data_IF_375265925248
#
_entry.id   IF_375265925248
#
_cell.length_a   1.000
_cell.length_b   1.000
_cell.length_c   1.000
_cell.angle_alpha   90.00
_cell.angle_beta   90.00
_cell.angle_gamma   90.00
#
_symmetry.space_group_name_H-M   'P 1'
#
loop_
_entity.id
_entity.type
_entity.pdbx_description
1 polymer ?
#
# COMPACT_ATOMS: atom_id res chain seq x y z
N UNK A 1 3.41 -33.38 -19.04
CA UNK A 1 2.53 -34.20 -18.60
C UNK A 1 3.51 -34.86 -17.99
N UNK A 2 2.92 -34.63 -16.19
CA UNK A 2 3.44 -35.01 -14.78
C UNK A 2 2.28 -36.11 -14.83
N UNK A 3 3.20 -37.53 -14.59
CA UNK A 3 1.60 -38.66 -14.82
C UNK A 3 0.67 -38.58 -15.51
N UNK A 4 -1.10 -39.43 -15.97
CA UNK A 4 -1.46 -39.82 -16.19
C UNK A 4 -2.26 -37.95 -16.63
N UNK A 5 -2.43 -36.96 -16.21
CA UNK A 5 -2.61 -35.38 -16.42
C UNK A 5 -2.01 -34.78 -17.51
N UNK A 6 -2.70 -34.48 -18.35
CA UNK A 6 -2.62 -33.46 -19.58
C UNK A 6 -2.86 -32.01 -18.82
N UNK A 7 -1.65 -31.13 -18.66
CA UNK A 7 -1.90 -30.04 -18.01
C UNK A 7 -1.19 -29.15 -19.51
N UNK A 8 -2.25 -27.98 -19.60
CA UNK A 8 -2.31 -27.06 -20.81
C UNK A 8 -1.06 -26.03 -20.62
N UNK A 9 -0.51 -25.75 -20.91
CA UNK A 9 0.50 -24.77 -20.67
C UNK A 9 0.63 -23.53 -21.92
N UNK A 10 0.16 -22.42 -21.58
CA UNK A 10 0.02 -21.56 -22.66
C UNK A 10 1.00 -20.50 -22.15
N UNK A 11 2.33 -20.14 -23.59
CA UNK A 11 3.10 -19.36 -22.97
C UNK A 11 2.94 -18.17 -24.12
N UNK A 12 2.83 -17.11 -23.52
CA UNK A 12 2.57 -16.03 -24.74
C UNK A 12 3.99 -14.81 -23.79
N UNK A 13 4.73 -14.18 -24.37
CA UNK A 13 5.94 -13.06 -24.42
C UNK A 13 5.20 -11.81 -24.92
N UNK A 14 4.67 -11.19 -24.16
CA UNK A 14 4.30 -9.84 -24.29
C UNK A 14 4.84 -8.77 -23.37
N UNK A 15 6.58 -8.09 -23.35
CA UNK A 15 6.59 -6.95 -22.17
C UNK A 15 6.65 -7.40 -21.08
N UNK A 16 7.85 -7.68 -20.22
CA UNK A 16 8.40 -7.35 -19.00
C UNK A 16 7.62 -7.74 -18.01
N UNK A 17 6.91 -8.96 -17.97
CA UNK A 17 6.36 -10.09 -17.01
C UNK A 17 7.78 -10.90 -16.22
N UNK A 18 6.88 -11.72 -15.19
CA UNK A 18 8.05 -12.77 -14.32
C UNK A 18 6.82 -13.96 -15.35
N UNK A 19 7.70 -14.18 -16.14
CA UNK A 19 7.54 -15.60 -16.94
C UNK A 19 7.12 -16.75 -16.15
N UNK A 20 7.18 -17.14 -14.16
CA UNK A 20 7.27 -18.16 -14.21
C UNK A 20 6.90 -18.40 -12.78
N UNK A 21 5.84 -18.47 -12.06
CA UNK A 21 5.99 -19.09 -10.58
C UNK A 21 5.47 -20.90 -10.93
N UNK A 22 6.68 -21.57 -10.76
CA UNK A 22 6.19 -23.14 -10.55
C UNK A 22 6.95 -23.23 -9.32
N UNK A 23 5.91 -24.30 -8.74
CA UNK A 23 6.22 -25.07 -7.80
C UNK A 23 7.11 -26.80 -8.55
N UNK A 24 7.95 -26.84 -8.39
CA UNK A 24 8.75 -28.45 -8.77
C UNK A 24 9.01 -29.02 -8.45
N UNK A 25 8.62 -30.33 -8.34
CA UNK A 25 9.40 -31.35 -7.61
C UNK A 25 10.74 -31.43 -7.92
N UNK A 26 11.18 -32.00 -6.88
CA UNK A 26 13.28 -31.91 -6.84
C UNK A 26 13.94 -32.35 -7.47
N UNK A 27 12.50 -33.91 -7.69
CA UNK A 27 13.33 -34.67 -8.95
C UNK A 27 13.01 -34.64 -10.92
N UNK A 28 12.48 -33.34 -11.05
CA UNK A 28 12.40 -33.01 -12.24
C UNK A 28 13.33 -31.48 -12.53
N UNK A 29 13.78 -31.37 -10.95
CA UNK A 29 13.92 -29.55 -11.14
C UNK A 29 15.13 -29.40 -12.34
N UNK A 30 16.17 -30.33 -12.14
CA UNK A 30 17.23 -30.13 -13.23
C UNK A 30 17.38 -30.06 -14.71
N UNK A 31 16.55 -31.06 -14.75
CA UNK A 31 16.27 -30.79 -16.55
C UNK A 31 15.27 -29.86 -17.01
N UNK A 32 14.10 -29.19 -15.91
CA UNK A 32 13.42 -27.99 -16.34
C UNK A 32 14.06 -26.94 -16.31
N UNK A 33 14.97 -26.75 -15.07
CA UNK A 33 16.30 -25.63 -14.98
C UNK A 33 16.40 -25.50 -16.64
N UNK A 34 17.38 -26.85 -17.10
CA UNK A 34 18.41 -26.49 -18.51
C UNK A 34 17.71 -26.43 -19.58
N UNK A 35 16.07 -26.63 -19.45
CA UNK A 35 15.55 -26.23 -20.62
C UNK A 35 15.40 -25.21 -20.72
N UNK A 36 14.39 -24.21 -19.70
CA UNK A 36 14.07 -23.02 -19.62
C UNK A 36 15.58 -22.25 -19.81
N UNK A 37 17.03 -22.64 -19.12
CA UNK A 37 17.88 -21.84 -19.96
C UNK A 37 18.37 -22.39 -21.18
N UNK A 38 18.30 -23.18 -21.97
CA UNK A 38 17.99 -23.28 -23.45
C UNK A 38 17.16 -22.52 -24.29
N UNK A 39 16.15 -22.60 -23.70
CA UNK A 39 14.97 -21.43 -24.18
C UNK A 39 15.56 -20.10 -24.67
N UNK A 40 16.17 -19.51 -22.88
CA UNK A 40 16.73 -18.20 -22.93
C UNK A 40 18.11 -17.60 -24.03
N UNK A 41 18.77 -18.53 -24.07
CA UNK A 41 20.16 -19.08 -24.56
C UNK A 41 19.66 -18.05 -25.93
N UNK A 42 20.60 -16.98 -25.51
CA UNK A 42 20.70 -15.95 -27.42
C UNK A 42 19.15 -15.26 -27.36
N UNK A 43 18.51 -14.70 -25.86
CA UNK A 43 17.48 -13.21 -25.75
C UNK A 43 18.81 -12.50 -24.91
N UNK A 44 18.59 -11.12 -25.51
CA UNK A 44 19.48 -10.07 -24.50
C UNK A 44 18.94 -9.41 -23.51
N UNK A 45 18.40 -10.74 -22.37
CA UNK A 45 17.44 -10.25 -21.41
C UNK A 45 18.55 -10.98 -19.81
N UNK A 46 18.20 -9.99 -19.18
CA UNK A 46 18.83 -10.89 -17.73
C UNK A 46 17.74 -11.35 -17.10
N UNK A 47 18.37 -12.56 -16.24
CA UNK A 47 17.50 -13.46 -15.74
C UNK A 47 17.84 -13.45 -14.29
N UNK A 48 16.46 -13.31 -13.52
CA UNK A 48 16.89 -13.54 -11.86
C UNK A 48 16.13 -14.63 -11.72
N UNK A 49 17.12 -15.65 -10.90
CA UNK A 49 16.22 -17.01 -10.54
C UNK A 49 16.09 -16.58 -8.61
N UNK A 50 15.03 -16.81 -8.43
CA UNK A 50 14.61 -17.43 -6.86
C UNK A 50 14.58 -18.40 -6.88
N UNK A 51 15.07 -19.16 -5.58
CA UNK A 51 14.88 -20.54 -5.32
C UNK A 51 14.32 -20.19 -3.87
N UNK A 52 12.94 -20.62 -3.67
CA UNK A 52 12.19 -20.21 -2.16
C UNK A 52 12.25 -18.43 -1.89
N UNK A 53 12.23 -17.84 -2.52
CA UNK A 53 12.39 -16.64 -2.66
C UNK A 53 13.92 -16.04 -2.36
N UNK A 54 14.99 -16.33 -2.34
CA UNK A 54 16.36 -16.30 -2.01
C UNK A 54 16.57 -16.00 -3.76
N UNK A 55 17.53 -14.50 -3.75
CA UNK A 55 18.15 -14.64 -4.68
C UNK A 55 19.40 -15.42 -5.07
N UNK A 56 19.55 -16.45 -5.98
CA UNK A 56 20.42 -17.19 -6.31
C UNK A 56 21.89 -16.10 -6.36
N UNK A 57 21.60 -15.18 -7.10
CA UNK A 57 23.29 -14.31 -7.21
C UNK A 57 22.64 -12.55 -7.84
N UNK A 58 23.28 -11.68 -7.28
CA UNK A 58 23.31 -9.81 -7.25
C UNK A 58 24.16 -9.93 -8.48
N UNK A 59 24.93 -11.42 -9.14
CA UNK A 59 25.65 -10.38 -10.66
C UNK A 59 25.32 -11.62 -11.58
N UNK A 60 25.09 -11.50 -12.87
CA UNK A 60 25.02 -12.34 -13.47
C UNK A 60 25.26 -13.53 -13.66
N UNK A 61 25.42 -14.28 -12.98
CA UNK A 61 26.12 -15.91 -12.84
C UNK A 61 25.48 -16.47 -13.81
N UNK A 62 26.54 -17.21 -15.01
CA UNK A 62 25.90 -18.36 -15.86
C UNK A 62 24.90 -19.46 -15.17
N UNK A 63 23.89 -19.74 -15.67
CA UNK A 63 23.22 -20.38 -14.68
C UNK A 63 23.95 -21.86 -14.29
N UNK A 64 24.71 -22.51 -15.19
CA UNK A 64 25.51 -23.72 -14.94
C UNK A 64 26.73 -23.18 -13.30
N UNK A 65 26.70 -22.05 -13.49
CA UNK A 65 27.45 -22.18 -11.42
C UNK A 65 26.34 -21.85 -10.54
N UNK A 66 25.38 -21.47 -11.10
CA UNK A 66 24.21 -21.79 -9.51
C UNK A 66 23.74 -23.29 -9.53
N UNK A 67 23.74 -24.03 -10.36
CA UNK A 67 23.43 -25.65 -10.68
C UNK A 67 25.07 -25.91 -10.03
N UNK A 68 25.90 -25.58 -10.14
CA UNK A 68 27.03 -26.15 -9.55
C UNK A 68 27.70 -25.88 -8.29
N UNK A 69 26.94 -24.94 -7.37
CA UNK A 69 27.36 -24.21 -6.21
C UNK A 69 26.27 -24.75 -5.34
N UNK A 70 24.67 -25.01 -5.99
CA UNK A 70 23.86 -25.86 -4.72
C UNK A 70 23.22 -26.91 -5.26
N UNK A 71 23.61 -27.86 -6.26
CA UNK A 71 23.54 -29.08 -6.90
C UNK A 71 24.25 -29.99 -6.08
N UNK A 72 24.24 -30.00 -5.06
CA UNK A 72 24.34 -31.47 -3.90
C UNK A 72 22.96 -31.76 -3.66
N UNK A 73 21.71 -31.72 -4.05
CA UNK A 73 20.46 -32.92 -4.06
C UNK A 73 20.47 -33.93 -3.86
N UNK A 74 21.53 -34.11 -2.69
CA UNK A 74 21.61 -35.70 -1.89
C UNK A 74 20.55 -35.79 -1.03
N UNK A 75 20.63 -37.76 -1.60
CA UNK A 75 18.87 -38.08 -1.08
C UNK A 75 18.46 -37.79 0.23
N UNK A 76 17.13 -37.41 0.22
CA UNK A 76 16.25 -37.08 1.59
C UNK A 76 15.26 -36.61 2.26
N UNK A 77 15.14 -35.55 1.15
CA UNK A 77 13.91 -35.07 1.85
C UNK A 77 12.89 -34.33 0.50
N UNK A 78 11.48 -34.74 1.10
CA UNK A 78 10.38 -34.80 -0.37
C UNK A 78 10.02 -33.09 0.07
N UNK A 79 10.83 -32.20 0.06
CA UNK A 79 9.88 -30.62 0.14
C UNK A 79 10.15 -30.11 -1.02
N UNK A 80 8.85 -29.62 -1.27
CA UNK A 80 8.84 -28.77 -2.65
C UNK A 80 9.83 -27.73 -2.55
N UNK A 81 9.80 -27.14 -4.21
CA UNK A 81 10.89 -26.18 -4.35
C UNK A 81 10.76 -24.92 -5.31
N UNK A 82 10.04 -24.11 -4.32
CA UNK A 82 9.19 -22.60 -5.24
C UNK A 82 10.68 -22.22 -6.11
N UNK A 83 10.26 -21.88 -7.80
CA UNK A 83 10.86 -20.96 -8.52
C UNK A 83 10.32 -19.72 -8.90
N UNK A 84 11.19 -18.31 -8.79
CA UNK A 84 10.09 -17.38 -9.60
C UNK A 84 11.53 -17.17 -10.57
N UNK A 85 11.64 -17.00 -11.70
CA UNK A 85 12.32 -16.16 -12.94
C UNK A 85 12.17 -15.25 -13.48
N UNK A 86 12.85 -14.40 -12.90
CA UNK A 86 12.29 -13.03 -13.21
C UNK A 86 13.39 -12.34 -14.71
N UNK A 87 12.59 -11.84 -15.32
CA UNK A 87 13.33 -11.25 -16.78
C UNK A 87 13.13 -9.81 -17.35
N UNK A 88 14.64 -9.14 -17.20
CA UNK A 88 14.80 -8.24 -16.83
C UNK A 88 15.05 -7.91 -18.28
N UNK A 89 14.62 -6.63 -18.94
CA UNK A 89 14.95 -6.16 -20.70
C UNK A 89 16.28 -5.39 -20.10
N UNK A 90 17.72 -5.71 -21.03
CA UNK A 90 18.72 -4.98 -21.01
C UNK A 90 19.11 -3.32 -21.42
N UNK A 91 17.86 -2.83 -21.53
CA UNK A 91 17.44 -1.46 -22.44
C UNK A 91 17.05 -0.24 -21.73
N UNK A 92 16.46 -0.57 -20.18
CA UNK A 92 15.76 0.37 -19.75
C UNK A 92 16.78 1.43 -17.69
N UNK A 93 17.31 2.50 -19.12
CA UNK A 93 18.45 3.11 -18.34
C UNK A 93 17.48 4.52 -18.10
N UNK A 94 16.01 4.43 -18.26
CA UNK A 94 15.15 5.64 -17.58
C UNK A 94 14.44 4.79 -16.45
N UNK A 95 14.95 4.40 -15.04
CA UNK A 95 14.62 3.58 -14.05
C UNK A 95 13.14 4.79 -13.31
N UNK A 96 12.78 6.38 -13.89
CA UNK A 96 12.27 7.16 -13.04
C UNK A 96 11.19 7.84 -13.61
N UNK A 97 10.65 6.92 -14.06
CA UNK A 97 8.89 6.57 -14.93
C UNK A 97 8.27 5.40 -14.95
N UNK A 98 7.48 5.01 -14.47
CA UNK A 98 6.56 4.15 -14.80
C UNK A 98 5.25 4.27 -15.00
N UNK A 99 4.28 3.76 -15.98
CA UNK A 99 3.09 3.70 -16.38
C UNK A 99 1.94 3.43 -15.57
N UNK A 100 1.73 4.63 -14.56
CA UNK A 100 0.49 4.16 -13.74
C UNK A 100 -0.48 3.66 -14.56
N UNK A 101 -1.30 3.24 -14.29
CA UNK A 101 -2.68 2.59 -14.78
C UNK A 101 -3.82 2.91 -14.00
N UNK A 102 -4.85 3.67 -14.36
CA UNK A 102 -5.83 4.08 -13.74
C UNK A 102 -6.99 2.95 -12.77
N UNK A 103 -7.07 2.95 -11.74
CA UNK A 103 -7.81 2.17 -11.14
C UNK A 103 -8.00 2.39 -9.20
N UNK A 104 -8.28 1.44 -8.66
CA UNK A 104 -8.48 1.25 -7.40
C UNK A 104 -7.50 0.62 -6.77
N UNK A 105 -6.60 0.94 -6.17
CA UNK A 105 -5.63 -0.06 -5.62
C UNK A 105 -6.05 -0.08 -4.45
N UNK A 106 -5.63 -1.28 -3.84
CA UNK A 106 -6.52 -2.19 -2.50
C UNK A 106 -5.50 -2.44 -1.90
N UNK A 107 -4.35 -2.40 -0.59
CA UNK A 107 -3.91 -2.33 0.37
C UNK A 107 -4.64 -3.99 1.04
N UNK A 108 -4.49 -5.11 0.84
CA UNK A 108 -5.04 -6.09 1.46
C UNK A 108 -3.87 -6.80 3.11
N UNK A 109 -4.23 -6.56 4.01
CA UNK A 109 -3.27 -6.18 5.02
C UNK A 109 -3.15 -7.88 5.42
N UNK A 110 -4.26 -8.63 5.38
CA UNK A 110 -4.09 -9.81 5.54
C UNK A 110 -3.77 -11.05 4.66
N UNK A 111 -3.71 -10.43 3.38
CA UNK A 111 -3.47 -10.89 2.07
C UNK A 111 -2.25 -10.81 1.77
N UNK A 112 -1.42 -9.88 2.26
CA UNK A 112 -0.20 -9.54 2.65
C UNK A 112 0.68 -9.29 0.47
N UNK A 113 -0.59 -8.60 0.02
CA UNK A 113 -0.71 -8.16 -1.68
C UNK A 113 -1.02 -6.48 -1.60
N UNK A 114 -0.86 -5.92 -2.39
CA UNK A 114 -2.12 -4.77 -3.01
C UNK A 114 -2.40 -5.26 -4.39
N UNK A 115 -3.71 -4.99 -4.58
CA UNK A 115 -4.48 -5.44 -5.94
C UNK A 115 -4.91 -4.12 -6.50
N UNK A 116 -5.18 -4.00 -8.08
CA UNK A 116 -5.86 -3.27 -8.58
C UNK A 116 -6.77 -3.65 -9.23
N UNK A 117 -8.16 -2.62 -9.23
CA UNK A 117 -9.00 -3.47 -9.35
C UNK A 117 -9.88 -2.04 -10.54
N UNK A 118 -9.95 -2.48 -12.08
CA UNK A 118 -10.31 -1.50 -13.10
C UNK A 118 -11.51 -0.71 -12.84
N UNK A 119 -11.51 0.71 -13.22
CA UNK A 119 -12.40 1.31 -13.03
C UNK A 119 -13.83 1.58 -13.95
N UNK A 120 -13.74 0.37 -15.22
CA UNK A 120 -14.62 0.02 -15.11
C UNK A 120 -15.64 -1.22 -14.93
N UNK A 121 -15.43 -1.84 -13.74
CA UNK A 121 -15.80 -2.43 -12.94
C UNK A 121 -15.71 -3.57 -12.91
N UNK A 122 -14.82 -4.05 -13.28
CA UNK A 122 -14.46 -5.72 -13.71
C UNK A 122 -14.43 -6.23 -12.02
N UNK A 123 -14.83 -7.61 -12.41
CA UNK A 123 -14.48 -8.40 -11.30
C UNK A 123 -13.30 -8.90 -11.05
N UNK A 124 -12.47 -8.72 -11.57
CA UNK A 124 -10.94 -9.29 -10.98
C UNK A 124 -10.24 -8.77 -11.01
N UNK A 125 -9.62 -8.88 -9.97
CA UNK A 125 -8.19 -7.64 -8.99
C UNK A 125 -6.98 -8.20 -9.96
N UNK A 126 -6.11 -7.08 -9.92
CA UNK A 126 -4.79 -7.75 -10.33
C UNK A 126 -3.67 -7.48 -9.23
N UNK A 127 -2.91 -8.12 -8.72
CA UNK A 127 -1.99 -8.27 -8.16
C UNK A 127 -0.77 -7.10 -8.49
N UNK A 128 -0.77 -6.45 -7.99
CA UNK A 128 0.86 -5.07 -8.61
C UNK A 128 1.44 -5.57 -7.31
N UNK A 129 1.72 -5.74 -6.36
CA UNK A 129 2.38 -6.03 -5.30
C UNK A 129 2.42 -6.69 -4.47
N UNK A 130 3.49 -8.05 -4.11
CA UNK A 130 3.23 -9.04 -2.97
C UNK A 130 2.77 -10.50 -3.03
N UNK A 131 2.02 -10.55 -2.88
CA UNK A 131 1.17 -12.22 -3.11
C UNK A 131 1.85 -13.11 -2.82
N UNK A 132 3.03 -13.46 -2.27
CA UNK A 132 4.14 -14.71 -2.06
C UNK A 132 4.06 -14.74 -0.89
N UNK A 133 2.84 -14.36 -0.45
CA UNK A 133 2.81 -14.37 1.07
C UNK A 133 3.35 -14.15 2.17
N UNK A 134 3.65 -13.84 3.42
CA UNK A 134 3.98 -13.37 4.24
C UNK A 134 5.44 -13.37 4.36
N UNK A 135 6.44 -12.44 4.45
CA UNK A 135 7.87 -11.82 4.66
C UNK A 135 8.46 -10.47 4.38
N UNK A 136 9.88 -11.02 4.18
CA UNK A 136 10.37 -9.72 3.93
C UNK A 136 11.41 -10.03 2.51
N UNK A 137 11.08 -11.30 2.33
CA UNK A 137 11.60 -11.32 0.46
C UNK A 137 11.08 -10.80 -0.60
N UNK A 138 11.94 -11.21 -1.66
CA UNK A 138 11.21 -10.41 -2.69
C UNK A 138 10.11 -11.03 -3.06
N UNK A 139 8.91 -10.11 -3.32
CA UNK A 139 7.81 -10.38 -3.97
C UNK A 139 6.89 -10.50 -2.80
N UNK A 140 7.61 -10.70 -0.85
CA UNK A 140 6.64 -10.73 0.06
C UNK A 140 6.51 -9.36 0.76
N UNK A 141 5.52 -9.16 0.98
CA UNK A 141 5.01 -7.93 2.26
C UNK A 141 4.49 -8.50 3.25
N UNK A 142 4.65 -7.92 4.62
CA UNK A 142 4.04 -8.32 5.88
C UNK A 142 3.53 -6.66 6.73
N UNK A 143 1.68 -7.19 6.33
CA UNK A 143 1.13 -6.11 7.10
C UNK A 143 1.00 -4.76 5.97
N UNK A 144 1.25 -4.74 4.79
CA UNK A 144 0.67 -3.73 4.50
C UNK A 144 -0.36 -2.78 4.64
N UNK A 145 -0.11 -1.62 5.31
CA UNK A 145 -1.30 -0.55 5.30
C UNK A 145 -1.38 0.58 4.55
N UNK A 146 -0.59 1.68 4.37
CA UNK A 146 -0.65 2.82 3.66
C UNK A 146 0.24 2.80 2.04
N UNK A 147 -0.42 3.16 1.51
CA UNK A 147 0.20 3.64 0.09
C UNK A 147 -0.40 5.08 -0.52
N UNK A 148 0.87 5.33 -1.57
CA UNK A 148 1.27 6.29 -1.95
C UNK A 148 1.41 6.40 -3.26
N UNK A 149 1.47 7.25 -4.18
CA UNK A 149 1.81 7.28 -5.58
C UNK A 149 2.36 8.93 -6.01
N UNK A 150 3.61 8.91 -6.31
CA UNK A 150 4.41 9.97 -6.88
C UNK A 150 3.71 10.14 -8.50
N UNK A 151 4.10 11.19 -9.20
CA UNK A 151 3.96 12.49 -10.35
C UNK A 151 4.51 11.08 -11.32
N UNK A 152 5.61 10.38 -11.03
CA UNK A 152 6.12 9.48 -11.91
C UNK A 152 5.48 8.05 -11.97
N UNK A 153 4.51 8.07 -11.54
CA UNK A 153 4.06 6.67 -11.37
C UNK A 153 4.96 5.31 -10.11
N UNK A 154 5.73 6.31 -9.32
CA UNK A 154 6.42 5.08 -8.29
C UNK A 154 5.52 4.84 -7.25
N UNK A 155 4.92 3.83 -6.54
CA UNK A 155 4.22 3.78 -6.18
C UNK A 155 5.03 3.11 -4.64
N UNK A 156 4.63 3.40 -3.52
CA UNK A 156 4.75 3.02 -2.28
C UNK A 156 3.82 2.31 -1.29
N UNK A 157 4.87 1.41 -0.28
CA UNK A 157 3.52 0.64 0.40
C UNK A 157 4.65 1.16 2.02
N UNK A 158 3.60 0.77 2.62
CA UNK A 158 3.78 1.24 4.33
C UNK A 158 3.65 -0.31 4.34
N UNK A 159 4.66 -0.93 5.23
CA UNK A 159 4.94 -2.64 5.64
C UNK A 159 4.58 -2.39 6.94
N UNK A 160 4.00 -2.66 8.14
CA UNK A 160 3.52 -2.77 9.37
C UNK A 160 4.65 -3.66 9.83
N UNK A 161 4.52 -4.42 9.50
CA UNK A 161 4.93 -5.81 9.68
C UNK A 161 6.74 -6.14 9.99
N UNK A 162 7.07 -5.86 8.81
CA UNK A 162 8.27 -5.55 8.48
C UNK A 162 8.79 -3.74 8.87
N UNK A 163 7.83 -3.10 9.23
CA UNK A 163 8.52 -1.85 9.29
C UNK A 163 9.52 -0.86 8.84
N UNK A 164 9.05 -0.85 7.74
CA UNK A 164 9.40 -0.38 6.20
C UNK A 164 8.60 0.63 5.35
N UNK A 165 8.94 1.70 4.58
CA UNK A 165 8.68 1.69 3.29
C UNK A 165 9.22 1.30 2.12
N UNK A 166 8.38 0.78 1.21
CA UNK A 166 8.77 0.02 -0.11
C UNK A 166 8.52 1.10 -1.31
N UNK A 167 9.36 1.04 -2.29
CA UNK A 167 8.92 1.60 -3.79
C UNK A 167 8.73 0.75 -4.52
N UNK A 168 8.20 0.82 -5.53
CA UNK A 168 7.60 0.40 -6.13
C UNK A 168 7.24 0.72 -7.69
N UNK A 169 7.85 -0.28 -8.78
CA UNK A 169 7.81 0.65 -10.04
C UNK A 169 6.36 -0.44 -11.14
N UNK A 170 5.16 -0.65 -10.90
CA UNK A 170 4.44 -1.66 -11.39
C UNK A 170 4.56 -1.14 -13.15
N UNK A 171 4.78 -1.94 -13.92
CA UNK A 171 4.85 -2.10 -15.47
C UNK A 171 3.53 -2.97 -15.61
N UNK A 172 2.69 -2.18 -16.74
CA UNK A 172 1.34 -2.76 -16.84
C UNK A 172 1.16 -4.60 -17.61
N UNK A 173 0.51 -5.20 -16.71
CA UNK A 173 0.05 -6.60 -16.46
C UNK A 173 1.03 -7.11 -15.95
N UNK A 174 0.36 -7.56 -14.44
CA UNK A 174 0.26 -8.72 -13.69
C UNK A 174 1.96 -9.06 -13.51
N UNK A 175 2.83 -8.46 -14.18
CA UNK A 175 4.58 -8.15 -14.02
C UNK A 175 4.43 -7.79 -11.72
N UNK A 176 4.33 -9.14 -11.02
CA UNK A 176 4.81 -9.13 -9.77
C UNK A 176 5.71 -8.69 -9.32
N UNK A 177 6.18 -6.93 -8.99
CA UNK A 177 7.38 -6.06 -9.24
C UNK A 177 8.36 -6.49 -8.35
N UNK A 178 9.04 -7.69 -8.92
CA UNK A 178 10.01 -8.07 -8.36
C UNK A 178 11.23 -7.42 -7.66
N UNK A 179 11.30 -6.68 -6.79
CA UNK A 179 11.97 -5.78 -5.83
C UNK A 179 11.88 -4.24 -5.10
N UNK A 180 10.56 -4.62 -4.80
CA UNK A 180 10.44 -3.35 -4.22
C UNK A 180 12.10 -2.93 -3.03
N UNK A 181 12.21 -1.74 -3.37
CA UNK A 181 13.20 -0.69 -2.90
C UNK A 181 12.81 -0.60 -1.78
N UNK A 182 13.51 -0.56 -0.12
CA UNK A 182 13.62 -0.41 0.99
C UNK A 182 13.96 1.15 0.56
N UNK A 183 12.84 2.15 1.28
CA UNK A 183 13.50 3.62 1.15
C UNK A 183 13.17 4.41 2.60
N UNK A 184 12.85 3.98 3.42
CA UNK A 184 12.45 4.02 4.57
C UNK A 184 12.64 2.92 6.21
N UNK A 185 13.38 3.54 6.94
CA UNK A 185 13.27 2.36 7.80
C UNK A 185 12.93 3.44 9.34
N UNK A 186 13.31 2.80 10.32
CA UNK A 186 13.29 3.99 11.90
C UNK A 186 11.66 4.10 12.30
N UNK A 187 11.13 3.22 12.13
CA UNK A 187 9.60 3.28 12.67
C UNK A 187 8.93 2.24 13.35
N UNK A 188 7.83 1.79 13.99
CA UNK A 188 7.50 0.68 15.18
C UNK A 188 6.35 0.44 14.79
N UNK A 189 5.45 0.70 13.87
CA UNK A 189 4.40 0.44 13.64
C UNK A 189 3.53 0.99 12.25
N UNK A 190 4.52 1.55 11.13
CA UNK A 190 3.62 2.24 10.10
C UNK A 190 2.41 2.06 9.90
N UNK A 191 1.85 3.26 9.72
CA UNK A 191 -0.20 3.08 9.20
C UNK A 191 0.06 3.78 7.79
N UNK A 192 -1.03 4.69 7.85
CA UNK A 192 -0.82 5.41 6.50
C UNK A 192 0.01 6.48 6.23
N UNK A 193 0.59 6.42 5.13
CA UNK A 193 2.00 7.23 4.04
C UNK A 193 1.27 8.37 3.10
N UNK A 194 1.96 9.61 2.62
CA UNK A 194 1.32 10.26 2.14
C UNK A 194 3.32 11.47 1.49
N UNK A 195 2.95 11.53 0.08
CA UNK A 195 4.42 12.24 -0.41
C UNK A 195 4.00 13.75 -0.03
N UNK A 196 5.14 14.25 0.43
CA UNK A 196 5.25 15.77 0.23
C UNK A 196 5.87 16.48 -1.19
N UNK A 197 5.84 17.73 -1.68
CA UNK A 197 5.86 18.51 -2.87
C UNK A 197 7.59 18.02 -3.37
N UNK A 198 8.17 17.72 -2.42
CA UNK A 198 9.83 17.77 -2.89
C UNK A 198 9.97 15.98 -2.91
N UNK A 199 9.17 15.06 -3.06
CA UNK A 199 9.60 13.79 -2.42
C UNK A 199 9.73 13.35 -0.82
N UNK A 200 9.47 14.22 -0.37
CA UNK A 200 9.15 13.51 1.54
C UNK A 200 8.09 12.78 1.42
N UNK A 201 8.23 11.13 2.21
CA UNK A 201 7.68 10.55 2.50
C UNK A 201 7.09 10.53 4.10
N UNK A 202 5.93 11.00 4.03
CA UNK A 202 5.14 11.33 5.55
C UNK A 202 4.75 9.72 6.01
N UNK A 203 4.92 9.36 7.14
CA UNK A 203 4.60 8.05 7.49
C UNK A 203 3.69 8.11 8.79
N UNK A 204 2.62 8.10 9.48
CA UNK A 204 2.03 7.53 10.66
C UNK A 204 2.74 6.19 11.73
N UNK A 205 3.12 6.49 12.35
CA UNK A 205 3.96 5.81 13.03
C UNK A 205 3.23 5.29 14.59
N UNK A 206 2.07 4.20 14.22
CA UNK A 206 1.33 4.16 15.28
C UNK A 206 1.60 3.66 16.85
N UNK A 207 2.90 3.41 16.68
CA UNK A 207 3.48 2.44 18.00
C UNK A 207 4.50 3.83 17.99
N UNK A 208 5.28 3.92 17.15
CA UNK A 208 5.53 5.33 17.86
C UNK A 208 5.51 6.16 18.18
N UNK A 209 3.72 6.69 18.19
CA UNK A 209 3.38 8.05 18.82
C UNK A 209 3.53 9.31 18.05
N UNK A 210 4.06 8.80 16.61
CA UNK A 210 4.78 10.11 15.98
C UNK A 210 4.42 10.09 14.74
N UNK A 211 4.82 11.24 13.84
CA UNK A 211 4.54 11.42 12.57
C UNK A 211 6.31 11.15 12.07
N UNK A 212 6.63 10.87 11.11
CA UNK A 212 8.24 10.84 10.77
C UNK A 212 7.69 11.64 9.11
N UNK A 213 9.04 12.05 8.81
CA UNK A 213 9.43 12.40 7.26
C UNK A 213 10.31 11.76 6.82
N UNK A 214 10.35 10.84 6.18
CA UNK A 214 11.24 10.23 5.18
C UNK A 214 11.70 11.40 4.08
N UNK A 215 13.31 11.22 4.07
CA UNK A 215 13.76 11.76 2.69
C UNK A 215 14.95 11.31 2.41
N UNK A 216 15.48 10.39 1.11
CA UNK A 216 16.63 9.89 0.47
C UNK A 216 17.30 9.03 1.84
N UNK A 217 16.46 7.99 2.55
CA UNK A 217 16.13 7.41 4.18
C UNK A 217 16.83 7.38 5.42
N UNK A 218 16.42 9.18 5.31
CA UNK A 218 16.79 9.73 6.57
C UNK A 218 15.56 10.30 7.30
N UNK A 219 15.39 9.68 8.60
CA UNK A 219 13.74 9.82 9.69
C UNK A 219 14.08 11.11 10.31
N UNK A 220 12.97 11.85 9.58
CA UNK A 220 13.00 13.44 10.89
C UNK A 220 10.98 13.22 11.77
N UNK A 221 11.43 13.30 13.21
CA UNK A 221 10.09 13.13 13.69
C UNK A 221 9.27 14.95 13.37
N UNK A 222 8.40 14.82 12.84
CA UNK A 222 8.25 16.22 12.37
C UNK A 222 6.43 16.50 12.71
N UNK A 223 5.61 15.63 13.65
CA UNK A 223 4.80 15.79 15.01
C UNK A 223 5.13 14.98 16.12
N UNK A 224 4.23 15.11 16.97
CA UNK A 224 4.35 14.28 18.30
C UNK A 224 5.91 13.78 18.48
N UNK A 225 6.09 12.81 19.32
CA UNK A 225 7.38 12.47 19.39
C UNK A 225 7.96 12.47 21.01
N UNK A 226 6.85 12.68 21.53
CA UNK A 226 7.04 13.92 23.21
C UNK A 226 6.35 12.17 24.18
N UNK A 227 6.33 10.94 23.48
CA UNK A 227 5.53 9.52 24.08
C UNK A 227 3.93 9.67 23.75
N UNK A 228 3.23 8.54 24.26
CA UNK A 228 1.46 8.62 24.50
C UNK A 228 1.11 9.73 25.31
N UNK A 229 0.30 10.77 24.56
CA UNK A 229 -1.13 11.67 25.10
C UNK A 229 -1.96 12.61 24.40
N UNK A 230 -2.17 13.34 25.02
CA UNK A 230 -3.60 14.17 24.79
C UNK A 230 -2.87 16.01 24.13
N UNK A 231 -1.86 15.94 24.61
CA UNK A 231 -1.47 16.82 24.63
C UNK A 231 -1.01 17.72 23.26
N UNK A 232 -1.07 18.92 22.68
CA UNK A 232 -0.90 19.21 21.46
C UNK A 232 0.78 19.22 21.08
N UNK A 233 1.48 18.84 21.47
CA UNK A 233 2.87 18.29 21.43
C UNK A 233 2.87 16.38 21.14
N UNK A 234 1.65 16.22 21.79
CA UNK A 234 2.15 14.51 21.61
C UNK A 234 0.75 14.06 21.04
N UNK A 235 0.85 12.81 20.31
CA UNK A 235 0.34 12.25 19.51
C UNK A 235 -0.28 10.75 20.40
N UNK A 236 -1.54 10.34 20.15
CA UNK A 236 -2.06 9.26 20.42
C UNK A 236 -2.25 7.99 19.60
N UNK A 237 -1.67 7.23 18.96
CA UNK A 237 -1.96 6.21 18.03
C UNK A 237 -2.30 7.17 16.78
N UNK A 238 -1.39 7.45 16.11
CA UNK A 238 -1.39 8.19 14.94
C UNK A 238 -1.74 7.02 13.66
N UNK A 239 -3.38 6.77 12.90
CA UNK A 239 -3.43 5.98 12.27
C UNK A 239 -3.12 6.71 10.53
N UNK A 240 -2.97 8.11 10.22
CA UNK A 240 -2.96 7.89 9.17
C UNK A 240 -2.48 9.27 9.00
N UNK A 241 -2.24 9.74 7.40
CA UNK A 241 -1.20 10.96 7.65
C UNK A 241 -1.38 11.47 6.14
N UNK A 242 -1.73 12.65 5.88
CA UNK A 242 -2.03 13.50 4.61
C UNK A 242 -0.97 14.82 4.84
N UNK A 243 -0.91 15.91 3.73
CA UNK A 243 -0.07 17.04 3.99
C UNK A 243 -1.10 17.58 2.71
N UNK A 244 -0.85 19.12 2.58
CA UNK A 244 -2.02 19.66 1.72
C UNK A 244 -1.07 20.41 1.15
N UNK A 245 -1.46 21.58 0.03
CA UNK A 245 -0.26 21.89 -0.74
C UNK A 245 0.34 23.18 -0.47
N UNK A 246 0.06 23.58 0.97
CA UNK A 246 0.28 24.58 1.65
C UNK A 246 1.57 24.03 2.81
N UNK A 247 1.98 22.56 2.61
CA UNK A 247 2.68 22.00 4.27
C UNK A 247 2.39 22.13 5.08
N UNK A 248 1.20 21.53 5.23
CA UNK A 248 0.25 21.35 6.71
C UNK A 248 0.33 20.11 6.72
N UNK A 249 0.70 19.43 7.51
CA UNK A 249 0.65 18.06 7.96
C UNK A 249 -0.90 17.83 8.92
N UNK A 250 -1.93 16.85 8.26
CA UNK A 250 -3.11 16.54 8.72
C UNK A 250 -2.43 15.08 9.56
N UNK A 251 -3.58 14.66 10.76
CA UNK A 251 -2.76 13.57 11.13
C UNK A 251 -4.27 12.81 12.32
N UNK A 252 -4.63 12.02 11.80
CA UNK A 252 -5.52 11.31 12.43
C UNK A 252 -5.27 10.23 13.65
N UNK A 253 -5.42 10.85 15.02
CA UNK A 253 -5.40 10.04 15.49
C UNK A 253 -6.50 9.07 16.26
N UNK A 254 -6.63 8.17 16.27
CA UNK A 254 -7.09 6.84 16.88
C UNK A 254 -7.27 7.31 18.59
N UNK A 255 -6.16 7.04 19.20
CA UNK A 255 -6.30 6.56 20.71
C UNK A 255 -7.11 8.21 20.96
N UNK A 256 -6.64 9.58 20.51
CA UNK A 256 -7.17 10.66 21.00
C UNK A 256 -8.32 10.94 19.96
N UNK A 257 -9.36 10.25 19.68
CA UNK A 257 -10.74 10.90 18.71
C UNK A 257 -10.71 11.71 17.88
N UNK A 258 -9.11 12.28 17.32
CA UNK A 258 -9.00 13.82 16.80
C UNK A 258 -8.54 13.96 15.67
N UNK A 259 -8.79 14.60 14.76
CA UNK A 259 -7.48 14.83 13.67
C UNK A 259 -6.96 16.12 13.86
N UNK A 260 -5.47 15.92 13.63
CA UNK A 260 -4.68 17.22 14.33
C UNK A 260 -4.12 17.93 13.01
N UNK A 261 -4.01 19.23 12.55
CA UNK A 261 -3.35 19.97 11.63
C UNK A 261 -2.03 20.55 12.55
N UNK A 262 -0.88 20.25 11.69
CA UNK A 262 0.23 20.90 12.20
C UNK A 262 1.58 21.48 11.13
N UNK A 263 1.96 22.44 11.65
CA UNK A 263 2.88 23.04 10.31
C UNK A 263 4.14 23.24 11.41
N UNK A 264 5.24 23.42 11.32
CA UNK A 264 6.50 23.61 12.30
C UNK A 264 6.36 23.74 13.71
N UNK A 265 6.04 21.78 14.02
CA UNK A 265 5.58 21.78 15.17
C UNK A 265 4.83 22.32 16.05
N UNK A 266 4.18 23.08 15.35
CA UNK A 266 2.45 24.26 15.81
C UNK A 266 1.70 23.00 15.59
N UNK A 267 0.46 22.89 16.59
CA UNK A 267 -0.57 22.13 16.44
C UNK A 267 -2.09 22.47 16.90
N UNK A 268 -2.48 22.15 15.52
CA UNK A 268 -4.36 22.62 15.87
C UNK A 268 -4.83 21.24 15.97
N UNK A 269 -6.38 21.15 16.79
CA UNK A 269 -7.24 20.43 16.43
C UNK A 269 -8.27 20.56 15.61
N UNK A 270 -8.25 20.42 14.52
CA UNK A 270 -9.55 20.57 13.72
C UNK A 270 -10.55 19.63 13.05
N UNK A 271 -10.44 18.24 13.98
CA UNK A 271 -11.91 17.51 13.62
C UNK A 271 -11.61 16.54 15.04
N UNK A 272 -13.20 16.61 15.73
CA UNK A 272 -13.04 16.13 16.98
C UNK A 272 -12.52 16.34 18.20
N UNK A 273 -11.81 15.61 19.32
CA UNK A 273 -11.38 16.28 20.04
C UNK A 273 -12.09 16.68 21.39
N UNK A 274 -13.81 16.23 21.38
CA UNK A 274 -14.10 16.72 22.54
C UNK A 274 -14.93 15.12 23.12
N UNK A 275 -13.95 14.19 23.27
CA UNK A 275 -14.18 13.13 23.49
C UNK A 275 -15.13 11.84 22.72
N UNK A 276 -14.45 10.61 22.69
CA UNK A 276 -15.43 9.97 22.00
C UNK A 276 -16.84 10.10 22.11
N UNK A 277 -17.40 9.69 21.08
CA UNK A 277 -18.62 9.81 20.57
C UNK A 277 -19.26 10.24 18.83
N UNK A 278 -20.96 10.19 18.88
CA UNK A 278 -21.20 9.87 17.63
C UNK A 278 -22.24 11.52 17.09
N UNK A 279 -22.19 12.25 18.54
CA UNK A 279 -22.25 13.38 18.10
C UNK A 279 -21.43 14.12 17.00
N UNK A 280 -22.07 15.45 16.11
CA UNK A 280 -21.19 16.10 15.42
C UNK A 280 -20.30 16.50 15.57
N UNK A 281 -20.04 17.35 16.46
CA UNK A 281 -18.82 17.65 16.86
C UNK A 281 -17.90 16.69 17.87
N UNK A 282 -18.12 15.45 17.82
CA UNK A 282 -17.27 14.17 18.28
C UNK A 282 -16.92 13.58 17.30
N UNK A 283 -16.02 12.37 17.09
CA UNK A 283 -15.40 11.52 16.59
C UNK A 283 -15.35 10.09 17.39
N UNK A 284 -15.26 9.00 16.32
CA UNK A 284 -15.25 7.34 17.10
C UNK A 284 -14.26 7.14 15.97
N UNK A 285 -13.09 6.63 16.93
CA UNK A 285 -12.22 5.69 16.29
C UNK A 285 -11.83 6.37 14.46
N UNK A 286 -11.25 7.10 14.26
CA UNK A 286 -10.67 7.70 13.26
C UNK A 286 -9.74 6.87 12.36
N UNK A 287 -9.73 6.21 11.70
CA UNK A 287 -9.06 5.14 10.93
C UNK A 287 -8.31 6.01 9.36
N UNK A 288 -8.68 6.68 8.72
CA UNK A 288 -8.08 6.99 7.65
C UNK A 288 -8.40 8.86 7.73
N UNK A 289 -8.11 9.61 6.49
CA UNK A 289 -8.25 10.79 6.44
C UNK A 289 -7.32 10.75 4.76
N UNK A 290 -8.63 12.01 4.37
CA UNK A 290 -8.47 12.42 2.70
C UNK A 290 -8.62 14.17 2.82
N UNK A 291 -8.05 14.45 2.14
CA UNK A 291 -8.10 16.19 2.06
C UNK A 291 -8.66 16.25 0.85
N UNK A 292 -9.91 17.46 1.06
CA UNK A 292 -10.54 18.07 -0.29
C UNK A 292 -10.05 19.33 -0.30
N UNK A 293 -9.15 19.58 -0.77
CA UNK A 293 -8.71 21.61 -1.10
C UNK A 293 -9.20 21.55 -2.02
N UNK A 294 -9.95 23.28 -1.54
CA UNK A 294 -10.51 23.87 -2.64
C UNK A 294 -9.87 25.33 -2.07
N UNK A 295 -11.34 26.35 -3.47
CA UNK A 295 -10.38 28.41 -3.17
C UNK A 295 -10.75 28.12 -1.55
N UNK A 296 -11.51 28.00 -0.82
CA UNK A 296 -12.28 28.20 0.26
C UNK A 296 -11.56 27.59 1.47
N UNK A 297 -10.78 26.32 1.08
CA UNK A 297 -9.61 26.46 2.23
C UNK A 297 -9.62 24.51 2.18
N UNK A 298 -9.37 24.11 3.25
CA UNK A 298 -8.74 22.34 3.20
C UNK A 298 -10.27 21.66 4.03
N UNK A 299 -10.55 20.72 3.46
CA UNK A 299 -11.55 20.43 4.18
C UNK A 299 -10.90 18.92 4.42
N UNK A 300 -11.07 18.40 5.70
CA UNK A 300 -11.11 16.95 5.94
C UNK A 300 -12.01 15.66 5.63
N UNK A 301 -11.87 14.86 5.31
CA UNK A 301 -13.13 14.10 5.55
C UNK A 301 -12.13 12.99 6.24
N UNK A 302 -13.21 12.20 6.84
CA UNK A 302 -12.51 11.44 8.41
C UNK A 302 -13.22 10.13 8.06
N UNK A 303 -12.76 8.82 8.19
CA UNK A 303 -13.20 7.60 8.10
C UNK A 303 -13.09 7.24 9.42
N UNK A 304 -14.74 6.72 9.69
CA UNK A 304 -15.36 7.12 11.19
C UNK A 304 -15.35 5.21 11.45
N UNK A 305 -14.46 4.38 12.11
CA UNK A 305 -14.84 3.43 12.17
C UNK A 305 -16.08 2.70 13.47
N UNK A 306 -15.79 3.72 14.79
CA UNK A 306 -16.68 3.79 15.91
C UNK A 306 -18.30 4.48 15.41
N UNK A 307 -18.36 4.85 14.30
CA UNK A 307 -19.54 5.82 14.01
C UNK A 307 -19.92 5.12 12.77
N UNK A 308 -19.25 3.88 12.12
CA UNK A 308 -19.85 3.78 11.01
C UNK A 308 -20.03 4.55 9.49
N UNK A 309 -19.24 5.70 9.90
CA UNK A 309 -19.88 6.80 8.88
C UNK A 309 -18.13 7.50 8.10
N UNK A 310 -18.41 8.11 7.34
CA UNK A 310 -17.33 9.12 6.88
C UNK A 310 -18.02 10.31 7.15
N UNK A 311 -16.99 11.75 7.28
CA UNK A 311 -17.68 12.61 7.95
C UNK A 311 -16.63 14.01 7.35
N UNK A 312 -17.17 14.80 6.83
CA UNK A 312 -16.44 16.34 6.15
C UNK A 312 -16.68 17.49 7.77
N UNK A 313 -15.25 17.62 7.79
CA UNK A 313 -14.95 18.50 8.49
C UNK A 313 -14.32 20.11 7.72
N UNK A 314 -15.39 21.08 7.50
CA UNK A 314 -14.73 22.21 7.21
C UNK A 314 -13.95 23.39 8.01
N UNK A 315 -13.01 23.85 7.05
CA UNK A 315 -12.26 25.17 7.93
C UNK A 315 -13.51 26.02 8.11
N UNK A 316 -13.05 26.14 9.84
CA UNK A 316 -13.89 27.22 10.49
C UNK A 316 -15.39 26.75 11.01
N UNK A 317 -15.44 25.05 10.69
CA UNK A 317 -17.03 24.51 11.36
C UNK A 317 -16.59 23.74 12.70
N UNK A 318 -16.89 23.57 13.62
CA UNK A 318 -16.76 23.18 15.03
C UNK A 318 -17.73 21.52 14.42
N UNK A 319 -18.62 20.85 13.22
CA UNK A 319 -19.26 20.45 13.83
C UNK A 319 -19.10 19.63 11.97
N UNK A 320 -19.29 18.34 11.75
CA UNK A 320 -18.87 18.10 10.80
C UNK A 320 -20.42 17.58 10.12
N UNK A 321 -20.04 17.13 8.59
CA UNK A 321 -21.39 17.03 7.45
C UNK A 321 -21.14 15.40 7.49
N UNK A 322 -22.02 14.24 7.37
CA UNK A 322 -21.94 13.50 7.42
C UNK A 322 -22.52 13.12 6.03
N UNK A 323 -21.29 12.65 5.06
CA UNK A 323 -20.76 12.02 3.97
C UNK A 323 -21.46 10.93 3.81
N UNK A 324 -21.00 9.90 4.53
CA UNK A 324 -21.70 8.55 4.05
C UNK A 324 -21.73 7.71 5.26
N UNK A 325 -22.48 6.75 5.41
CA UNK A 325 -22.46 5.84 6.31
C UNK A 325 -23.41 6.85 7.95
N UNK A 326 -23.09 5.79 8.85
CA UNK A 326 -23.83 6.06 10.36
C UNK A 326 -25.03 5.44 10.78
N UNK A 327 -25.08 4.94 11.71
CA UNK A 327 -25.99 4.13 12.29
C UNK A 327 -27.59 4.32 11.80
N UNK A 328 -28.21 3.19 11.45
CA UNK A 328 -29.20 3.03 10.40
C UNK A 328 -29.38 3.94 9.35
N UNK A 329 -28.34 4.62 8.75
CA UNK A 329 -28.54 5.52 7.28
C UNK A 329 -28.16 3.78 6.28
N UNK A 330 -28.31 4.46 5.23
CA UNK A 330 -27.71 3.33 3.93
C UNK A 330 -26.91 4.16 2.90
N UNK A 331 -25.32 3.90 2.66
CA UNK A 331 -25.81 2.37 2.71
C UNK A 331 -24.88 2.14 4.07
N UNK A 332 -25.02 1.05 4.44
CA UNK A 332 -24.49 0.44 5.79
C UNK A 332 -22.71 0.30 5.71
N UNK A 333 -22.00 0.97 6.21
CA UNK A 333 -20.40 0.81 6.48
C UNK A 333 -20.36 0.34 7.66
N UNK A 334 -19.51 -0.73 8.08
CA UNK A 334 -19.51 -1.41 9.10
C UNK A 334 -18.14 -1.09 10.00
N UNK A 335 -16.66 -0.74 9.20
CA UNK A 335 -15.44 -0.84 9.81
C UNK A 335 -15.06 0.06 9.01
N UNK A 336 -15.31 1.06 8.12
CA UNK A 336 -14.27 1.87 7.50
C UNK A 336 -12.93 2.41 7.71
N UNK A 337 -11.96 1.78 6.76
CA UNK A 337 -10.57 1.51 7.24
C UNK A 337 -9.73 2.41 6.25
N UNK A 338 -9.91 2.69 5.37
CA UNK A 338 -9.41 3.45 4.08
C UNK A 338 -10.08 4.46 3.31
N UNK A 339 -9.55 5.65 2.66
CA UNK A 339 -10.48 6.64 2.53
C UNK A 339 -9.46 7.39 1.08
N UNK A 340 -10.15 7.24 -0.05
CA UNK A 340 -9.24 8.00 -1.32
C UNK A 340 -10.76 9.33 -1.68
N UNK A 341 -10.15 10.58 -2.09
CA UNK A 341 -11.19 11.42 -2.38
C UNK A 341 -10.49 11.68 -4.09
N UNK A 342 -11.14 11.78 -5.18
CA UNK A 342 -10.89 11.73 -6.50
C UNK A 342 -11.07 13.39 -6.74
N UNK A 343 -9.91 14.62 -7.04
CA UNK A 343 -10.95 15.75 -7.40
C UNK A 343 -11.24 16.10 -8.41
N UNK A 344 -10.64 14.92 -9.39
CA UNK A 344 -11.48 15.34 -10.62
C UNK A 344 -13.04 15.08 -10.86
N UNK A 345 -13.54 14.42 -10.30
CA UNK A 345 -15.28 14.26 -10.42
C UNK A 345 -15.72 14.29 -9.25
N UNK A 346 -14.75 14.46 -7.58
CA UNK A 346 -15.58 14.72 -6.83
C UNK A 346 -15.77 13.41 -6.16
N UNK A 347 -15.55 11.92 -6.75
CA UNK A 347 -15.85 10.91 -5.93
C UNK A 347 -15.16 10.66 -4.42
N UNK A 348 -15.71 10.18 -3.50
CA UNK A 348 -15.13 9.15 -2.41
C UNK A 348 -14.86 8.45 -2.59
N UNK A 349 -14.23 7.27 -1.88
CA UNK A 349 -14.28 5.73 -1.89
C UNK A 349 -13.24 5.16 -0.41
N UNK A 350 -14.08 4.73 -0.88
CA UNK A 350 -13.81 3.90 1.46
C UNK A 350 -14.06 2.58 1.49
N UNK A 351 -12.95 1.98 1.46
CA UNK A 351 -12.63 0.80 1.70
C UNK A 351 -13.04 0.12 3.43
N UNK A 352 -14.24 -0.63 3.67
CA UNK A 352 -14.86 -1.22 4.30
C UNK A 352 -14.73 -2.62 4.90
N UNK A 353 -13.82 -2.64 6.04
CA UNK A 353 -12.41 -3.76 6.13
C UNK A 353 -13.70 -5.03 6.90
N UNK A 354 -14.77 -4.96 7.47
CA UNK A 354 -15.44 -5.82 7.20
C UNK A 354 -17.09 -6.77 6.96
N UNK A 355 -17.21 -5.74 5.78
CA UNK A 355 -17.76 -6.21 4.88
C UNK A 355 -17.09 -7.02 3.22
N UNK A 356 -15.66 -6.28 3.60
CA UNK A 356 -14.65 -6.78 2.40
C UNK A 356 -15.61 -6.46 0.91
N UNK A 357 -15.76 -4.65 1.52
CA UNK A 357 -16.43 -4.14 0.18
C UNK A 357 -15.74 -3.05 -0.03
N UNK A 358 -15.67 -2.16 -0.94
CA UNK A 358 -15.50 -0.60 -1.69
C UNK A 358 -16.81 -0.28 -2.09
N UNK A 359 -16.53 1.00 -1.25
CA UNK A 359 -17.94 1.96 -1.45
C UNK A 359 -17.31 3.32 -2.25
N UNK A 360 -18.54 3.48 -3.23
CA UNK A 360 -17.97 4.93 -3.94
C UNK A 360 -19.69 5.80 -3.77
N UNK A 361 -18.96 6.64 -3.31
CA UNK A 361 -20.21 8.66 -3.15
C UNK A 361 -19.50 9.09 -3.74
N UNK A 362 -20.13 9.65 -5.07
CA UNK A 362 -19.98 11.15 -5.73
C UNK A 362 -20.51 12.16 -4.56
N UNK A 363 -19.34 13.05 -4.90
CA UNK A 363 -19.67 14.77 -4.06
C UNK A 363 -19.74 15.66 -4.70
N UNK A 364 -19.91 15.32 -5.66
CA UNK A 364 -20.02 16.70 -6.73
C UNK A 364 -20.78 17.85 -6.24
N UNK A 365 -20.28 18.82 -5.73
CA UNK A 365 -20.39 20.40 -5.53
C UNK A 365 -19.56 20.90 -6.50
N UNK A 366 -20.15 21.87 -7.61
CA UNK A 366 -19.35 22.17 -8.66
C UNK A 366 -18.45 23.61 -8.23
N UNK A 367 -17.17 23.51 -7.92
CA UNK A 367 -16.20 23.92 -7.89
C UNK A 367 -14.72 23.42 -7.67
N UNK A 368 -14.19 22.29 -8.32
CA UNK A 368 -13.00 21.81 -7.97
C UNK A 368 -11.91 22.03 -8.71
N UNK A 369 -10.91 21.91 -8.84
CA UNK A 369 -9.68 22.28 -8.84
C UNK A 369 -8.77 21.05 -9.71
N UNK A 370 -9.41 20.48 -10.99
CA UNK A 370 -8.70 19.10 -11.00
C UNK A 370 -7.26 19.12 -11.79
N UNK A 371 -5.84 18.50 -10.77
CA UNK A 371 -4.70 18.20 -11.60
C UNK A 371 -4.22 16.79 -11.12
N UNK A 372 -4.71 16.24 -12.19
CA UNK A 372 -4.34 14.42 -11.88
C UNK A 372 -5.08 13.20 -12.64
N UNK A 373 -4.34 12.24 -12.84
CA UNK A 373 -4.92 10.91 -13.23
C UNK A 373 -6.03 10.51 -12.21
N UNK A 374 -7.05 9.85 -12.76
CA UNK A 374 -7.95 9.05 -11.17
C UNK A 374 -7.13 7.99 -10.96
N UNK A 375 -6.65 8.53 -9.49
CA UNK A 375 -6.26 7.32 -8.68
C UNK A 375 -6.83 7.26 -7.15
N UNK A 376 -7.26 5.87 -7.06
CA UNK A 376 -7.75 5.82 -5.57
C UNK A 376 -7.27 4.76 -4.87
N UNK A 377 -6.89 5.02 -3.79
CA UNK A 377 -6.01 4.51 -2.81
C UNK A 377 -6.91 3.76 -1.65
N UNK A 378 -6.94 2.23 -1.15
CA UNK A 378 -8.09 2.33 -0.24
C UNK A 378 -6.76 1.20 0.71
N UNK A 379 -6.85 1.15 1.79
CA UNK A 379 -6.15 0.56 2.94
C UNK A 379 -7.55 -0.50 3.36
N UNK A 380 -7.80 -1.61 3.12
CA UNK A 380 -8.61 -2.36 3.61
C UNK A 380 -7.55 -3.29 5.47
N UNK A 381 -8.30 -2.98 6.47
CA UNK A 381 -7.17 -3.55 7.13
C UNK A 381 -8.76 -4.09 8.40
N UNK A 382 -8.50 -5.56 7.97
CA UNK A 382 -9.30 -6.09 9.62
C UNK A 382 -8.64 -5.52 10.89
N UNK A 383 -9.77 -4.48 11.56
CA UNK A 383 -9.34 -4.26 12.93
C UNK A 383 -9.60 -5.49 13.62
N UNK A 384 -8.47 -6.27 13.67
CA UNK A 384 -8.57 -7.88 14.47
C UNK A 384 -8.27 -7.60 15.70
N UNK A 385 -9.45 -7.19 16.78
CA UNK A 385 -9.55 -6.74 18.41
C UNK A 385 -8.20 -6.62 19.02
N UNK A 386 -8.09 -5.12 19.42
CA UNK A 386 -7.57 -4.73 20.89
C UNK A 386 -9.08 -4.52 21.89
N UNK A 387 -9.50 -5.54 22.09
CA UNK A 387 -10.72 -5.10 23.40
C UNK A 387 -10.01 -5.97 24.73
N UNK A 388 -10.06 -5.65 25.68
CA UNK A 388 -9.30 -5.63 26.69
C UNK A 388 -7.85 -4.81 27.11
N UNK A 389 -7.82 -4.33 28.20
CA UNK A 389 -8.93 -3.81 28.99
C UNK A 389 -8.83 -2.26 29.53
#
# INVERSE_FOLDING_TARGET
MVGDKTVEVSVRALSGEVILAKALLSSTLCTELQQLVAALRGQDKKVQLLLNGVLLSQSALTIEDAVLQHGDCDAGRPDFVEFTAVVEDAASKSQDRCELTPGLYISEVNNHRVTRWAPDGSSEAEIVVGGFGRGSRLGQLAGPKGLCFDAHGIFYVAEAGNRRVTRWCPKEHGALAAGGQTVCTEMEEPGGICLGGHGEIYFADVRGHSVGCCRDGDVAIVAGGRGPGDALDQLDRPVDVAVDSEGFLYVAEFGNDRVTRWKDKTCQVIAGGRGWGDALEQLASPTAICLQETRDGVSVLVAEAGNHRVSRWTPGQTRCNVVVGGVGSLPELETPSGLCFDAADGSVYVADARTERCFMRNLCDAALRAHGIPMFICCVSHVLGFVSC
#
